data_IF_414265291407
#
_entry.id   IF_414265291407
#
_cell.length_a   1.000
_cell.length_b   1.000
_cell.length_c   1.000
_cell.angle_alpha   90.00
_cell.angle_beta   90.00
_cell.angle_gamma   90.00
#
_symmetry.space_group_name_H-M   'P 1'
#
loop_
_entity.id
_entity.type
_entity.pdbx_description
1 polymer ?
#
# COMPACT_ATOMS: atom_id res chain seq x y z
N UNK A 1 -30.41 32.89 62.17
CA UNK A 1 -31.27 32.72 60.93
C UNK A 1 -30.92 32.70 59.90
N UNK A 2 -31.19 32.23 58.96
CA UNK A 2 -30.94 32.19 57.54
C UNK A 2 -29.69 32.39 56.43
N UNK A 3 -29.15 31.32 55.90
CA UNK A 3 -29.17 30.99 54.70
C UNK A 3 -28.51 31.34 53.53
N UNK A 4 -27.85 30.93 52.58
CA UNK A 4 -27.10 30.67 51.76
C UNK A 4 -27.86 31.45 50.48
N UNK A 5 -26.78 32.15 49.63
CA UNK A 5 -26.79 32.99 48.48
C UNK A 5 -25.87 32.11 47.33
N UNK A 6 -26.28 31.41 46.65
CA UNK A 6 -24.89 30.73 46.00
C UNK A 6 -25.17 31.04 44.47
N UNK A 7 -23.39 32.16 44.41
CA UNK A 7 -23.41 32.99 43.30
C UNK A 7 -22.56 32.02 42.20
N UNK A 8 -22.51 31.11 41.41
CA UNK A 8 -21.41 30.77 40.68
C UNK A 8 -21.72 31.18 39.75
N UNK A 9 -20.76 31.98 39.21
CA UNK A 9 -20.29 32.53 38.10
C UNK A 9 -18.56 33.41 38.04
N UNK A 10 -18.19 32.34 36.86
CA UNK A 10 -17.06 32.89 36.51
C UNK A 10 -15.41 33.23 36.46
N UNK A 11 -14.94 31.74 36.62
CA UNK A 11 -13.35 31.52 35.92
C UNK A 11 -13.02 32.87 34.87
N UNK A 12 -12.79 33.65 34.39
CA UNK A 12 -12.23 34.27 33.79
C UNK A 12 -10.57 33.71 33.39
N UNK A 13 -10.27 33.09 32.64
CA UNK A 13 -8.97 32.57 32.47
C UNK A 13 -8.33 34.16 32.06
N UNK A 14 -7.21 34.38 32.73
CA UNK A 14 -5.76 35.24 32.66
C UNK A 14 -5.72 35.43 31.21
N UNK A 15 -6.49 36.52 30.32
CA UNK A 15 -5.91 36.52 28.83
C UNK A 15 -4.03 36.59 28.32
N UNK A 16 -3.60 35.42 27.95
CA UNK A 16 -2.20 35.89 27.54
C UNK A 16 -2.31 36.43 26.42
N UNK A 17 -1.89 37.84 26.44
CA UNK A 17 -1.54 38.84 24.87
C UNK A 17 -0.85 37.88 24.79
N UNK A 18 -0.75 37.87 23.58
CA UNK A 18 -0.11 36.63 22.33
C UNK A 18 0.67 38.04 21.98
N UNK A 19 1.97 38.58 22.00
CA UNK A 19 2.59 39.65 21.72
C UNK A 19 2.88 38.77 20.10
N UNK A 20 2.32 39.25 19.05
CA UNK A 20 2.46 38.68 17.38
C UNK A 20 3.63 39.33 17.07
N UNK A 21 5.29 39.20 16.88
CA UNK A 21 6.12 39.39 16.81
C UNK A 21 5.81 38.37 14.80
N UNK A 22 5.58 39.04 13.99
CA UNK A 22 5.91 38.41 12.63
C UNK A 22 7.31 38.27 12.36
N UNK A 23 7.23 37.07 11.90
CA UNK A 23 8.35 35.89 11.98
C UNK A 23 9.26 37.21 10.71
N UNK A 24 10.07 37.46 10.84
CA UNK A 24 11.56 38.38 10.25
C UNK A 24 12.21 37.12 9.47
N UNK A 25 12.37 36.83 8.35
CA UNK A 25 13.24 35.76 7.59
C UNK A 25 14.52 34.86 8.24
N UNK A 26 15.19 35.74 8.90
CA UNK A 26 16.18 34.89 9.81
C UNK A 26 15.92 34.37 11.20
N UNK A 27 14.63 34.05 11.47
CA UNK A 27 14.13 33.22 13.43
C UNK A 27 14.06 31.71 12.70
N UNK A 28 14.65 30.93 13.30
CA UNK A 28 15.08 29.07 13.14
C UNK A 28 13.18 29.07 13.44
N UNK A 29 12.70 29.45 14.00
CA UNK A 29 11.01 29.00 14.15
C UNK A 29 10.42 29.12 13.40
N UNK A 30 10.39 30.06 12.37
CA UNK A 30 9.58 30.08 10.91
C UNK A 30 9.66 29.34 10.35
N UNK A 31 10.61 28.04 10.42
CA UNK A 31 10.20 26.90 9.80
C UNK A 31 9.04 26.19 10.27
N UNK A 32 8.57 26.26 11.41
CA UNK A 32 7.55 25.76 12.45
C UNK A 32 6.70 26.50 12.26
N UNK A 33 6.25 27.11 11.95
CA UNK A 33 4.75 27.99 11.41
C UNK A 33 4.29 27.61 10.40
N UNK A 34 4.65 27.04 9.16
CA UNK A 34 3.67 26.24 8.54
C UNK A 34 3.02 25.48 8.88
N UNK A 35 1.89 25.25 9.10
CA UNK A 35 1.14 24.33 9.71
C UNK A 35 1.09 22.93 8.50
N UNK A 36 1.85 21.88 9.29
CA UNK A 36 2.05 20.62 8.52
C UNK A 36 0.01 20.00 8.48
N UNK A 37 -0.90 20.31 8.14
CA UNK A 37 -1.55 19.83 7.49
C UNK A 37 -1.83 18.60 6.73
N UNK A 38 -0.27 18.58 5.85
CA UNK A 38 0.16 17.29 5.16
C UNK A 38 0.55 16.24 6.21
N UNK A 39 1.55 16.53 7.48
CA UNK A 39 1.07 15.44 8.38
C UNK A 39 0.01 14.42 8.87
N UNK A 40 -1.11 15.35 8.81
CA UNK A 40 -2.31 14.29 9.16
C UNK A 40 -3.42 14.01 8.29
N UNK A 41 -3.07 14.57 6.94
CA UNK A 41 -3.56 13.89 5.77
C UNK A 41 -2.52 12.73 5.43
N UNK A 42 -1.29 12.73 5.36
CA UNK A 42 -0.06 11.89 5.58
C UNK A 42 -0.62 10.37 6.28
N UNK A 43 -0.73 10.97 7.84
CA UNK A 43 -1.77 10.27 8.49
C UNK A 43 -2.75 9.66 8.23
N UNK A 44 -3.66 10.03 8.07
CA UNK A 44 -4.78 10.03 7.79
C UNK A 44 -4.67 8.65 6.23
N UNK A 45 -4.28 8.84 5.21
CA UNK A 45 -3.42 8.00 4.43
C UNK A 45 -2.75 6.83 4.77
N UNK A 46 -2.02 7.16 5.84
CA UNK A 46 -1.11 5.91 6.37
C UNK A 46 -1.79 4.99 7.36
N UNK A 47 -3.23 5.96 7.89
CA UNK A 47 -4.07 5.14 9.08
C UNK A 47 -5.62 4.90 8.22
N UNK A 48 -5.84 5.05 6.44
CA UNK A 48 -6.54 4.01 5.80
C UNK A 48 -5.86 2.87 5.64
N UNK A 49 -5.70 2.21 6.60
CA UNK A 49 -5.41 0.65 6.57
C UNK A 49 -6.10 -0.25 6.27
N UNK A 50 -5.75 -0.42 4.50
CA UNK A 50 -6.73 -1.28 4.34
C UNK A 50 -7.62 -2.01 4.74
N UNK A 51 -9.10 -1.64 5.21
CA UNK A 51 -9.77 -2.60 5.66
C UNK A 51 -10.26 -4.08 4.87
N UNK A 52 -10.19 -5.18 5.80
CA UNK A 52 -10.13 -6.46 5.31
C UNK A 52 -11.52 -6.49 4.64
N UNK A 53 -11.96 -7.13 3.14
CA UNK A 53 -12.99 -7.48 2.94
C UNK A 53 -13.77 -8.86 2.74
N UNK A 54 -14.43 -9.19 4.07
CA UNK A 54 -14.80 -10.24 3.63
C UNK A 54 -15.65 -10.90 2.44
N UNK A 55 -15.43 -11.88 2.32
CA UNK A 55 -16.07 -12.60 0.83
C UNK A 55 -15.66 -11.60 -0.19
N UNK A 56 -14.27 -11.42 -0.24
CA UNK A 56 -13.72 -10.97 -1.86
C UNK A 56 -13.74 -11.53 -3.27
N UNK A 57 -14.64 -10.77 -3.98
CA UNK A 57 -14.02 -11.60 -5.54
C UNK A 57 -12.96 -11.46 -6.51
N UNK A 58 -12.77 -12.38 -7.12
CA UNK A 58 -11.34 -12.25 -7.68
C UNK A 58 -11.01 -11.20 -8.44
N UNK A 59 -11.75 -10.44 -9.20
CA UNK A 59 -11.90 -8.79 -9.76
C UNK A 59 -11.24 -8.25 -8.83
N UNK A 60 -11.99 -8.14 -7.58
CA UNK A 60 -11.36 -7.43 -6.47
C UNK A 60 -10.62 -7.49 -5.99
N UNK A 61 -10.01 -9.14 -5.68
CA UNK A 61 -9.09 -8.97 -4.83
C UNK A 61 -7.39 -8.62 -6.20
N UNK A 62 -7.20 -8.84 -7.51
CA UNK A 62 -7.11 -8.35 -8.34
C UNK A 62 -6.54 -7.07 -8.15
N UNK A 63 -7.59 -6.47 -8.40
CA UNK A 63 -7.36 -4.84 -8.23
C UNK A 63 -6.74 -4.17 -7.31
N UNK A 64 -7.16 -4.65 -6.07
CA UNK A 64 -6.58 -4.42 -4.83
C UNK A 64 -5.17 -4.69 -4.39
N UNK A 65 -4.80 -6.19 -5.25
CA UNK A 65 -3.14 -6.71 -5.19
C UNK A 65 -2.15 -5.69 -5.50
N UNK A 66 -2.75 -4.97 -6.82
CA UNK A 66 -1.68 -4.16 -7.52
C UNK A 66 -1.95 -2.41 -6.40
N UNK A 67 -2.92 -1.98 -6.39
CA UNK A 67 -3.20 -1.14 -5.84
C UNK A 67 -2.85 -0.72 -4.20
N UNK A 68 -2.96 -1.68 -3.20
CA UNK A 68 -2.84 -1.82 -1.77
C UNK A 68 -2.00 -2.68 -1.38
N UNK A 69 -1.41 -3.66 -1.67
CA UNK A 69 -0.46 -4.65 -1.30
C UNK A 69 1.17 -4.02 -1.69
N UNK A 70 1.26 -2.99 -2.54
CA UNK A 70 2.40 -2.46 -2.69
C UNK A 70 2.95 -1.46 -1.80
N UNK A 71 2.06 -1.06 -0.63
CA UNK A 71 2.81 0.22 -0.32
C UNK A 71 1.91 -0.02 1.16
N UNK A 72 1.76 -0.52 1.88
CA UNK A 72 1.10 -0.19 3.31
C UNK A 72 0.92 -1.46 4.30
N UNK A 73 0.56 -1.00 5.38
CA UNK A 73 -0.07 -1.80 5.96
C UNK A 73 -1.37 -1.68 6.47
N UNK A 74 -1.49 -3.56 7.34
CA UNK A 74 -3.11 -3.25 7.59
C UNK A 74 -3.24 -5.26 7.63
N UNK A 75 -5.25 -5.55 7.51
CA UNK A 75 -5.24 -6.86 7.37
C UNK A 75 -5.93 -7.13 6.61
N UNK A 76 -5.49 -8.49 5.87
CA UNK A 76 -6.51 -8.87 4.08
C UNK A 76 -6.97 -9.96 5.44
N UNK A 77 -8.61 -10.10 4.19
CA UNK A 77 -9.28 -11.14 4.78
C UNK A 77 -8.66 -12.72 4.29
N UNK A 78 -9.56 -13.75 4.86
CA UNK A 78 -9.06 -14.81 4.33
C UNK A 78 -9.28 -14.99 2.62
N UNK A 79 -10.24 -14.71 1.88
CA UNK A 79 -10.32 -15.03 0.84
C UNK A 79 -9.95 -14.10 0.01
N UNK A 80 -9.65 -12.25 0.81
CA UNK A 80 -8.29 -11.51 -0.22
C UNK A 80 -6.99 -12.39 -0.23
N UNK A 81 -6.50 -13.16 0.51
CA UNK A 81 -5.24 -13.31 0.62
C UNK A 81 -5.67 -14.88 -0.07
N UNK A 82 -6.19 -15.81 -0.20
CA UNK A 82 -6.78 -17.02 -1.06
C UNK A 82 -6.78 -16.61 -2.74
N UNK A 83 -7.24 -15.29 -3.31
CA UNK A 83 -7.43 -14.94 -4.65
C UNK A 83 -5.79 -14.46 -4.91
N UNK A 84 -5.50 -13.59 -3.89
CA UNK A 84 -4.21 -12.69 -4.39
C UNK A 84 -2.98 -13.75 -4.11
N UNK A 85 -3.10 -14.68 -3.54
CA UNK A 85 -1.64 -15.82 -3.65
C UNK A 85 -2.15 -16.47 -4.72
N UNK A 86 -3.48 -17.04 -5.23
CA UNK A 86 -3.60 -18.23 -6.19
C UNK A 86 -2.89 -17.23 -7.81
N UNK A 87 -3.38 -15.39 -7.73
CA UNK A 87 -3.31 -15.07 -8.73
C UNK A 87 -1.84 -14.92 -8.98
N UNK A 88 -1.36 -14.32 -7.52
CA UNK A 88 0.70 -14.35 -7.81
C UNK A 88 1.18 -15.77 -8.17
N UNK A 89 0.83 -16.60 -7.30
CA UNK A 89 1.33 -17.92 -7.90
C UNK A 89 1.07 -17.95 -9.47
N UNK A 90 -0.42 -18.14 -9.60
CA UNK A 90 -1.02 -18.90 -11.35
C UNK A 90 0.02 -18.08 -12.29
N UNK A 91 0.19 -16.60 -11.79
CA UNK A 91 0.27 -15.67 -12.84
C UNK A 91 2.32 -15.65 -13.00
N UNK A 92 2.94 -16.08 -12.21
CA UNK A 92 4.17 -16.53 -12.00
C UNK A 92 4.52 -17.64 -12.60
N UNK A 93 3.87 -18.87 -12.43
CA UNK A 93 3.90 -19.99 -12.87
C UNK A 93 3.79 -19.97 -14.21
N UNK A 94 2.70 -19.94 -14.75
CA UNK A 94 2.32 -19.56 -15.69
C UNK A 94 3.68 -18.79 -16.95
N UNK A 95 3.95 -17.12 -16.58
CA UNK A 95 5.07 -16.55 -16.88
C UNK A 95 6.27 -17.27 -17.46
N UNK A 96 6.71 -18.17 -16.12
CA UNK A 96 7.99 -19.43 -16.57
C UNK A 96 7.63 -20.56 -17.45
N UNK A 97 6.78 -20.88 -16.77
CA UNK A 97 5.68 -22.27 -17.99
C UNK A 97 6.24 -21.41 -19.74
N UNK A 98 5.73 -20.36 -19.72
CA UNK A 98 5.47 -20.01 -21.06
C UNK A 98 6.69 -19.43 -21.57
N UNK A 99 7.72 -18.86 -20.56
CA UNK A 99 9.44 -18.76 -21.44
C UNK A 99 10.11 -19.96 -21.40
N UNK A 100 9.55 -20.82 -20.69
CA UNK A 100 10.43 -22.46 -20.84
C UNK A 100 10.00 -22.88 -21.98
N UNK A 101 8.52 -22.76 -22.56
CA UNK A 101 8.10 -23.27 -23.51
C UNK A 101 8.54 -22.59 -25.43
N UNK A 102 8.50 -21.37 -24.88
CA UNK A 102 9.13 -20.51 -26.13
C UNK A 102 10.47 -21.06 -26.44
N UNK A 103 11.81 -21.40 -25.15
CA UNK A 103 12.95 -20.94 -25.27
C UNK A 103 12.77 -22.71 -25.86
N UNK A 104 11.97 -23.72 -25.79
CA UNK A 104 11.93 -24.96 -26.49
C UNK A 104 11.86 -25.12 -27.71
N UNK A 105 10.99 -24.35 -28.00
CA UNK A 105 9.91 -24.03 -29.21
C UNK A 105 11.41 -23.35 -30.37
N UNK A 106 11.85 -22.07 -29.60
CA UNK A 106 13.05 -21.44 -30.39
C UNK A 106 14.32 -22.48 -30.74
N UNK A 107 15.16 -23.17 -29.35
CA UNK A 107 15.76 -24.26 -29.44
C UNK A 107 15.73 -25.38 -30.06
N UNK A 108 14.59 -26.24 -30.74
CA UNK A 108 13.85 -27.21 -31.24
C UNK A 108 14.32 -26.74 -32.73
N UNK A 109 13.09 -25.88 -33.07
CA UNK A 109 12.84 -25.44 -34.25
C UNK A 109 13.72 -24.73 -35.38
N UNK A 110 14.62 -24.48 -34.63
CA UNK A 110 16.26 -23.59 -35.19
C UNK A 110 15.66 -22.65 -36.07
N UNK A 111 15.94 -22.41 -37.52
CA UNK A 111 15.88 -21.66 -38.62
C UNK A 111 14.73 -21.57 -39.02
N UNK A 112 13.49 -22.65 -38.82
CA UNK A 112 11.72 -22.44 -39.03
C UNK A 112 11.13 -21.96 -38.18
N UNK A 113 11.75 -21.24 -36.84
CA UNK A 113 11.56 -20.22 -36.46
C UNK A 113 11.45 -19.22 -36.65
N UNK A 114 9.84 -18.31 -36.89
CA UNK A 114 10.05 -17.00 -37.17
C UNK A 114 10.63 -15.89 -36.31
N UNK A 115 11.46 -14.71 -36.89
CA UNK A 115 12.05 -14.16 -36.22
C UNK A 115 11.12 -13.17 -35.15
N UNK A 116 9.88 -13.15 -35.40
CA UNK A 116 9.20 -12.49 -34.54
C UNK A 116 9.31 -13.35 -33.46
N UNK A 117 8.82 -14.65 -33.79
CA UNK A 117 9.06 -15.30 -32.34
C UNK A 117 9.87 -15.06 -31.44
N UNK A 118 11.22 -15.23 -32.20
CA UNK A 118 12.47 -15.24 -31.63
C UNK A 118 12.84 -13.73 -30.46
N UNK A 119 11.89 -12.76 -31.18
CA UNK A 119 11.39 -11.46 -30.43
C UNK A 119 11.23 -11.29 -29.22
N UNK A 120 10.24 -12.09 -29.56
CA UNK A 120 8.67 -12.14 -28.44
C UNK A 120 9.47 -12.91 -27.05
N UNK A 121 10.23 -14.22 -27.79
CA UNK A 121 10.76 -14.96 -26.45
C UNK A 121 12.01 -14.03 -25.76
N UNK A 122 13.06 -13.26 -26.59
CA UNK A 122 13.71 -12.41 -25.81
C UNK A 122 12.80 -11.71 -24.96
N UNK A 123 11.88 -10.79 -25.37
CA UNK A 123 10.91 -9.84 -24.67
C UNK A 123 10.68 -10.74 -23.28
N UNK A 124 9.97 -11.90 -23.36
CA UNK A 124 9.69 -13.08 -22.24
C UNK A 124 10.66 -13.18 -21.50
N UNK A 125 12.18 -13.23 -22.17
CA UNK A 125 12.96 -13.53 -20.83
C UNK A 125 13.29 -12.60 -20.19
N UNK A 126 13.03 -10.96 -20.94
CA UNK A 126 13.31 -10.19 -19.61
C UNK A 126 12.11 -9.73 -18.99
N UNK A 127 10.63 -9.88 -19.53
CA UNK A 127 9.66 -9.86 -18.77
C UNK A 127 9.32 -10.60 -17.66
N UNK A 128 9.84 -11.94 -17.97
CA UNK A 128 10.01 -13.06 -16.50
C UNK A 128 10.45 -12.14 -15.15
N UNK A 129 12.01 -11.81 -15.21
CA UNK A 129 12.51 -11.82 -13.94
C UNK A 129 12.13 -10.33 -13.52
N UNK A 130 11.18 -9.28 -14.66
CA UNK A 130 10.75 -7.81 -14.32
C UNK A 130 9.55 -8.21 -13.35
N UNK A 131 8.76 -9.50 -13.93
CA UNK A 131 7.46 -9.87 -13.21
C UNK A 131 7.28 -10.40 -12.08
N UNK A 132 9.01 -10.82 -11.65
CA UNK A 132 8.71 -11.91 -10.28
C UNK A 132 9.24 -10.06 -9.29
N UNK A 133 9.79 -9.59 -9.67
CA UNK A 133 10.32 -8.14 -9.02
C UNK A 133 8.77 -7.47 -8.70
N UNK A 134 7.88 -7.33 -9.44
CA UNK A 134 6.34 -6.77 -9.68
C UNK A 134 5.79 -7.63 -8.51
N UNK A 135 6.07 -8.66 -8.53
CA UNK A 135 4.69 -9.76 -7.60
C UNK A 135 5.77 -9.80 -6.39
N UNK A 136 7.05 -9.49 -6.16
CA UNK A 136 7.44 -9.87 -4.78
C UNK A 136 7.08 -9.20 -3.60
N UNK A 137 6.92 -7.82 -3.83
CA UNK A 137 6.28 -6.26 -3.12
C UNK A 137 5.25 -6.67 -2.62
N UNK A 138 4.01 -6.69 -3.42
CA UNK A 138 2.62 -7.34 -3.06
C UNK A 138 2.35 -8.20 -2.33
N UNK A 139 3.39 -9.35 -2.89
CA UNK A 139 2.76 -10.70 -1.99
C UNK A 139 3.12 -11.15 -0.54
N UNK A 140 4.56 -10.46 -0.53
CA UNK A 140 5.10 -10.27 0.69
C UNK A 140 4.04 -9.70 1.40
N UNK A 141 3.77 -8.23 1.09
CA UNK A 141 2.87 -7.27 2.48
C UNK A 141 1.40 -8.04 2.41
N UNK A 142 0.98 -8.80 1.53
CA UNK A 142 -0.22 -9.70 1.66
C UNK A 142 -0.43 -10.73 2.69
N UNK A 143 1.09 -11.26 2.66
CA UNK A 143 1.73 -12.52 3.81
C UNK A 143 1.43 -11.54 5.09
N UNK A 144 2.50 -10.91 5.10
CA UNK A 144 2.63 -9.88 6.63
C UNK A 144 1.10 -9.47 7.01
N UNK A 145 0.01 -8.97 5.92
CA UNK A 145 -1.13 -8.64 6.41
C UNK A 145 -2.05 -9.76 6.84
N UNK A 146 -1.93 -11.09 6.09
CA UNK A 146 -2.59 -12.36 6.86
C UNK A 146 -2.11 -12.85 8.14
N UNK A 147 -1.21 -13.01 8.32
CA UNK A 147 -0.40 -13.22 9.89
C UNK A 147 -0.61 -12.18 10.76
N UNK A 148 -1.25 -11.00 10.47
CA UNK A 148 -1.05 -10.03 11.19
C UNK A 148 -3.00 -10.23 11.81
N UNK A 149 -3.64 -10.32 11.00
CA UNK A 149 -4.94 -11.04 11.25
C UNK A 149 -4.85 -11.77 12.14
N UNK A 150 -4.28 -13.15 11.69
CA UNK A 150 -4.42 -14.42 12.78
C UNK A 150 -3.81 -14.09 13.70
N UNK A 151 -3.09 -13.17 14.50
CA UNK A 151 -2.58 -12.79 15.96
C UNK A 151 -3.35 -11.91 16.39
N UNK A 152 -4.42 -11.24 15.99
CA UNK A 152 -5.22 -10.48 16.45
C UNK A 152 -6.80 -11.33 16.67
N UNK A 153 -6.75 -12.44 16.33
CA UNK A 153 -7.98 -13.19 16.63
C UNK A 153 -7.67 -14.65 17.03
#
# INVERSE_FOLDING_TARGET
MASADFDRSQESPRQRTYDFHAPTEDDPDALSVGGFDDEEEILAEERKAAVAVPNCSFPLAFKRFYSQYWLSKGTASASEFLWGMAWSLGSTIFCFALTLWMGNVVETGGDSVSSLFRVLYMLMAYVAPGWLLVHIGPTFSLLRRYLNLRRAA
#
